data_IF_643319046718
#
_entry.id   IF_643319046718
#
_cell.length_a   1.000
_cell.length_b   1.000
_cell.length_c   1.000
_cell.angle_alpha   90.00
_cell.angle_beta   90.00
_cell.angle_gamma   90.00
#
_symmetry.space_group_name_H-M   'P 1'
#
loop_
_entity.id
_entity.type
_entity.pdbx_description
1 polymer ?
2 non-polymer ?
3 water ?
#
# COMPACT_ATOMS: atom_id res chain seq x y z
N UNK A 2 5.76 16.82 32.53
CA UNK A 2 6.58 15.61 32.50
C UNK A 2 6.00 14.57 31.55
N UNK A 3 4.68 14.43 31.55
CA UNK A 3 4.00 13.49 30.68
C UNK A 3 4.08 13.92 29.22
N UNK A 4 4.01 15.23 28.99
CA UNK A 4 4.09 15.79 27.63
C UNK A 4 5.50 15.58 27.06
N UNK A 5 6.51 15.82 27.89
CA UNK A 5 7.90 15.59 27.53
C UNK A 5 8.14 14.10 27.21
N UNK A 6 7.54 13.22 28.02
CA UNK A 6 7.62 11.76 27.80
C UNK A 6 7.03 11.37 26.44
N UNK A 7 5.89 11.97 26.10
CA UNK A 7 5.21 11.71 24.83
C UNK A 7 6.03 12.16 23.62
N UNK A 8 6.69 13.32 23.74
CA UNK A 8 7.48 13.84 22.63
C UNK A 8 8.65 12.92 22.29
N UNK A 9 9.25 12.32 23.33
CA UNK A 9 10.38 11.40 23.16
C UNK A 9 9.98 10.03 22.63
N UNK A 10 8.80 9.54 22.99
CA UNK A 10 8.26 8.32 22.39
C UNK A 10 7.86 8.59 20.93
N UNK A 11 7.11 9.67 20.73
CA UNK A 11 6.74 10.17 19.42
C UNK A 11 7.93 10.32 18.48
N UNK A 12 9.04 10.84 18.99
CA UNK A 12 10.27 11.02 18.20
C UNK A 12 10.82 9.68 17.71
N UNK A 13 10.89 8.71 18.62
CA UNK A 13 11.32 7.35 18.26
C UNK A 13 10.45 6.70 17.20
N UNK A 14 9.14 6.80 17.37
CA UNK A 14 8.16 6.21 16.45
C UNK A 14 8.32 6.81 15.05
N UNK A 15 8.53 8.13 15.01
CA UNK A 15 8.61 8.85 13.74
C UNK A 15 9.81 8.46 12.86
N UNK A 16 10.78 7.73 13.42
CA UNK A 16 11.87 7.24 12.59
C UNK A 16 11.54 5.93 11.85
N UNK A 17 10.52 5.21 12.33
CA UNK A 17 10.13 3.94 11.70
C UNK A 17 9.94 4.10 10.20
N UNK A 18 9.32 5.20 9.80
CA UNK A 18 9.03 5.49 8.39
C UNK A 18 10.27 5.58 7.51
N UNK A 19 11.44 5.80 8.14
CA UNK A 19 12.70 5.85 7.42
C UNK A 19 13.09 4.52 6.77
N UNK A 20 12.52 3.42 7.24
CA UNK A 20 12.77 2.14 6.60
C UNK A 20 12.32 2.16 5.11
N UNK A 21 11.30 2.98 4.82
CA UNK A 21 10.75 3.09 3.47
C UNK A 21 11.79 3.67 2.53
N UNK A 22 12.44 4.76 2.94
CA UNK A 22 13.50 5.37 2.13
C UNK A 22 14.71 4.44 2.03
N UNK A 23 15.09 3.80 3.14
CA UNK A 23 16.22 2.87 3.16
C UNK A 23 16.04 1.76 2.12
N UNK A 24 14.83 1.22 2.03
CA UNK A 24 14.51 0.17 1.07
C UNK A 24 14.30 0.77 -0.32
N UNK A 25 13.57 1.87 -0.40
CA UNK A 25 13.23 2.46 -1.69
C UNK A 25 14.42 2.99 -2.48
N UNK A 26 15.31 3.71 -1.81
CA UNK A 26 16.56 4.13 -2.44
C UNK A 26 17.32 2.92 -3.01
N UNK A 27 17.42 1.85 -2.21
CA UNK A 27 18.01 0.60 -2.68
C UNK A 27 17.36 0.02 -3.94
N UNK A 28 16.04 -0.01 -3.99
CA UNK A 28 15.32 -0.57 -5.12
C UNK A 28 15.68 0.22 -6.40
N UNK A 29 15.75 1.54 -6.27
CA UNK A 29 16.14 2.36 -7.40
C UNK A 29 17.55 2.01 -7.89
N UNK A 30 18.50 1.96 -6.96
CA UNK A 30 19.87 1.65 -7.34
C UNK A 30 20.06 0.25 -7.90
N UNK A 31 19.30 -0.72 -7.37
CA UNK A 31 19.27 -2.09 -7.90
C UNK A 31 18.83 -2.09 -9.35
N UNK A 32 17.75 -1.38 -9.66
CA UNK A 32 17.32 -1.23 -11.06
C UNK A 32 18.36 -0.56 -11.96
N UNK A 33 18.99 0.50 -11.46
CA UNK A 33 20.11 1.14 -12.16
C UNK A 33 21.21 0.16 -12.54
N UNK A 34 21.69 -0.59 -11.55
CA UNK A 34 22.78 -1.54 -11.77
C UNK A 34 22.34 -2.65 -12.75
N UNK A 35 21.10 -3.13 -12.60
CA UNK A 35 20.63 -4.19 -13.47
C UNK A 35 20.40 -3.69 -14.90
N UNK A 36 19.89 -2.47 -15.03
CA UNK A 36 19.68 -1.91 -16.34
C UNK A 36 20.95 -1.64 -17.11
N UNK A 37 21.93 -1.08 -16.41
CA UNK A 37 23.25 -0.84 -16.97
C UNK A 37 23.98 -2.15 -17.34
N UNK A 38 23.87 -3.17 -16.50
CA UNK A 38 24.51 -4.44 -16.81
C UNK A 38 23.94 -5.08 -18.07
N UNK A 39 22.64 -5.01 -18.24
CA UNK A 39 21.97 -5.54 -19.43
C UNK A 39 22.13 -4.70 -20.69
N UNK A 40 22.25 -3.37 -20.54
CA UNK A 40 22.42 -2.46 -21.68
C UNK A 40 23.39 -1.31 -21.32
N UNK A 41 24.70 -1.56 -21.36
CA UNK A 41 25.64 -0.57 -20.88
C UNK A 41 25.50 0.80 -21.58
N UNK A 42 25.10 0.82 -22.86
CA UNK A 42 25.01 2.08 -23.61
C UNK A 42 23.91 3.04 -23.10
N UNK A 43 23.04 2.53 -22.24
CA UNK A 43 21.91 3.34 -21.71
C UNK A 43 22.27 4.10 -20.42
N UNK A 44 23.47 3.89 -19.91
CA UNK A 44 23.91 4.45 -18.63
C UNK A 44 23.59 5.96 -18.48
N UNK A 45 23.94 6.76 -19.49
CA UNK A 45 23.74 8.21 -19.40
C UNK A 45 22.28 8.65 -19.45
N UNK A 46 21.41 7.76 -19.92
CA UNK A 46 19.98 8.01 -19.92
C UNK A 46 19.39 7.69 -18.54
N UNK A 47 19.76 6.54 -17.97
CA UNK A 47 19.05 6.03 -16.78
C UNK A 47 19.64 6.53 -15.47
N UNK A 48 20.90 6.96 -15.51
CA UNK A 48 21.50 7.51 -14.32
C UNK A 48 20.72 8.72 -13.77
N UNK A 49 20.42 9.74 -14.62
CA UNK A 49 19.60 10.83 -14.10
C UNK A 49 18.23 10.36 -13.60
N UNK A 50 17.66 9.32 -14.22
CA UNK A 50 16.38 8.81 -13.73
C UNK A 50 16.52 8.24 -12.31
N UNK A 51 17.62 7.52 -12.06
CA UNK A 51 17.86 6.94 -10.74
C UNK A 51 18.06 8.07 -9.71
N UNK A 52 18.71 9.15 -10.10
CA UNK A 52 18.91 10.30 -9.20
C UNK A 52 17.56 10.95 -8.84
N UNK A 53 16.68 11.14 -9.82
CA UNK A 53 15.35 11.66 -9.53
C UNK A 53 14.60 10.69 -8.63
N UNK A 54 14.67 9.40 -8.97
CA UNK A 54 14.10 8.34 -8.13
C UNK A 54 14.58 8.38 -6.70
N UNK A 55 15.91 8.43 -6.52
CA UNK A 55 16.49 8.51 -5.19
C UNK A 55 15.94 9.73 -4.44
N UNK A 56 15.90 10.88 -5.11
CA UNK A 56 15.53 12.13 -4.46
C UNK A 56 14.08 12.11 -3.95
N UNK A 57 13.17 11.63 -4.78
CA UNK A 57 11.78 11.54 -4.41
C UNK A 57 11.54 10.54 -3.27
N UNK A 58 12.19 9.39 -3.33
CA UNK A 58 12.11 8.42 -2.23
C UNK A 58 12.73 8.96 -0.93
N UNK A 59 13.91 9.54 -1.03
CA UNK A 59 14.56 10.23 0.10
C UNK A 59 13.67 11.28 0.75
N UNK A 60 12.88 12.01 -0.05
CA UNK A 60 12.00 13.06 0.52
C UNK A 60 11.02 12.53 1.58
N UNK A 61 10.53 11.31 1.39
CA UNK A 61 9.65 10.72 2.39
C UNK A 61 10.41 10.53 3.70
N UNK A 62 11.65 10.05 3.60
CA UNK A 62 12.50 9.86 4.77
C UNK A 62 12.82 11.18 5.48
N UNK A 63 13.17 12.19 4.70
CA UNK A 63 13.49 13.54 5.23
C UNK A 63 12.35 14.10 6.11
N UNK A 64 11.12 13.89 5.67
CA UNK A 64 9.94 14.42 6.34
C UNK A 64 9.53 13.62 7.58
N UNK A 65 9.84 12.32 7.59
CA UNK A 65 9.81 11.57 8.85
C UNK A 65 10.75 12.19 9.87
N UNK A 66 11.97 12.49 9.43
CA UNK A 66 13.03 12.99 10.30
C UNK A 66 12.74 14.42 10.78
N UNK A 67 12.04 15.18 9.94
CA UNK A 67 11.55 16.52 10.25
C UNK A 67 10.57 16.46 11.42
N UNK A 68 9.58 15.57 11.32
CA UNK A 68 8.63 15.36 12.41
C UNK A 68 9.41 14.94 13.67
N UNK A 69 10.37 14.05 13.50
CA UNK A 69 11.19 13.58 14.62
C UNK A 69 11.93 14.71 15.36
N UNK A 70 12.53 15.62 14.61
CA UNK A 70 13.29 16.72 15.19
C UNK A 70 12.38 17.82 15.76
N UNK A 71 11.17 17.95 15.21
CA UNK A 71 10.18 18.86 15.77
C UNK A 71 9.69 18.36 17.12
N UNK A 72 9.67 17.03 17.29
CA UNK A 72 9.27 16.43 18.55
C UNK A 72 10.37 16.46 19.62
N UNK A 73 11.60 16.12 19.21
CA UNK A 73 12.74 16.15 20.13
C UNK A 73 13.05 17.57 20.61
N UNK A 74 12.95 18.53 19.69
CA UNK A 74 13.17 19.94 20.01
C UNK A 74 11.90 20.73 19.71
N UNK B 2 -2.90 17.84 29.77
CA UNK B 2 -1.60 17.15 29.70
C UNK B 2 -1.68 15.83 28.93
N UNK B 3 -2.75 15.07 29.17
CA UNK B 3 -2.91 13.76 28.52
C UNK B 3 -3.28 13.89 27.04
N UNK B 4 -4.06 14.92 26.71
CA UNK B 4 -4.47 15.20 25.33
C UNK B 4 -3.27 15.64 24.49
N UNK B 5 -2.43 16.50 25.07
CA UNK B 5 -1.23 16.98 24.42
C UNK B 5 -0.24 15.83 24.21
N UNK B 6 -0.08 15.00 25.24
CA UNK B 6 0.70 13.77 25.15
C UNK B 6 0.27 12.90 23.96
N UNK B 7 -1.05 12.71 23.82
CA UNK B 7 -1.61 11.86 22.78
C UNK B 7 -1.49 12.45 21.37
N UNK B 8 -1.59 13.76 21.26
CA UNK B 8 -1.37 14.47 20.01
C UNK B 8 0.05 14.19 19.50
N UNK B 9 1.03 14.24 20.40
CA UNK B 9 2.43 14.02 20.02
C UNK B 9 2.75 12.56 19.71
N UNK B 10 2.12 11.63 20.42
CA UNK B 10 2.25 10.20 20.09
C UNK B 10 1.59 9.93 18.74
N UNK B 11 0.35 10.39 18.60
CA UNK B 11 -0.41 10.32 17.35
C UNK B 11 0.36 10.84 16.15
N UNK B 12 0.99 12.00 16.29
CA UNK B 12 1.75 12.61 15.19
C UNK B 12 2.93 11.74 14.74
N UNK B 13 3.60 11.09 15.69
CA UNK B 13 4.70 10.18 15.38
C UNK B 13 4.24 8.93 14.67
N UNK B 14 3.08 8.42 15.10
CA UNK B 14 2.51 7.21 14.51
C UNK B 14 2.05 7.47 13.07
N UNK B 15 1.56 8.69 12.85
CA UNK B 15 1.06 9.06 11.53
C UNK B 15 2.17 9.18 10.48
N UNK B 16 3.43 9.13 10.89
CA UNK B 16 4.50 9.16 9.88
C UNK B 16 4.86 7.74 9.38
N UNK B 17 4.44 6.71 10.10
CA UNK B 17 4.73 5.31 9.72
C UNK B 17 4.27 5.03 8.30
N UNK B 18 3.07 5.49 7.98
CA UNK B 18 2.49 5.35 6.64
C UNK B 18 3.33 5.86 5.47
N UNK B 19 4.26 6.79 5.74
CA UNK B 19 5.13 7.39 4.72
C UNK B 19 6.05 6.36 4.06
N UNK B 20 6.27 5.23 4.73
CA UNK B 20 7.12 4.17 4.22
C UNK B 20 6.54 3.58 2.93
N UNK B 21 5.22 3.67 2.79
CA UNK B 21 4.53 3.18 1.60
C UNK B 21 4.91 4.03 0.38
N UNK B 22 4.90 5.35 0.55
CA UNK B 22 5.33 6.27 -0.50
C UNK B 22 6.82 6.12 -0.81
N UNK B 23 7.62 5.96 0.23
CA UNK B 23 9.08 5.80 0.07
C UNK B 23 9.37 4.59 -0.81
N UNK B 24 8.67 3.48 -0.54
CA UNK B 24 8.85 2.24 -1.30
C UNK B 24 8.16 2.30 -2.67
N UNK B 25 6.92 2.79 -2.69
CA UNK B 25 6.14 2.86 -3.92
C UNK B 25 6.77 3.75 -4.98
N UNK B 26 7.22 4.93 -4.59
CA UNK B 26 7.92 5.78 -5.54
C UNK B 26 9.14 5.07 -6.16
N UNK B 27 9.92 4.40 -5.31
CA UNK B 27 11.04 3.59 -5.79
C UNK B 27 10.65 2.51 -6.80
N UNK B 28 9.53 1.83 -6.55
CA UNK B 28 9.08 0.71 -7.39
C UNK B 28 8.77 1.27 -8.79
N UNK B 29 8.12 2.43 -8.82
CA UNK B 29 7.78 3.07 -10.09
C UNK B 29 9.05 3.43 -10.86
N UNK B 30 10.04 3.99 -10.17
CA UNK B 30 11.29 4.39 -10.82
C UNK B 30 12.14 3.21 -11.25
N UNK B 31 12.08 2.13 -10.48
CA UNK B 31 12.73 0.88 -10.87
C UNK B 31 12.18 0.32 -12.19
N UNK B 32 10.85 0.34 -12.32
CA UNK B 32 10.18 -0.08 -13.56
C UNK B 32 10.56 0.84 -14.72
N UNK B 33 10.54 2.15 -14.48
CA UNK B 33 11.01 3.10 -15.48
C UNK B 33 12.42 2.73 -16.00
N UNK B 34 13.38 2.55 -15.09
CA UNK B 34 14.75 2.30 -15.46
C UNK B 34 14.86 0.97 -16.21
N UNK B 35 14.20 -0.06 -15.67
CA UNK B 35 14.27 -1.36 -16.33
C UNK B 35 13.59 -1.34 -17.70
N UNK B 36 12.46 -0.65 -17.84
CA UNK B 36 11.80 -0.60 -19.13
C UNK B 36 12.56 0.20 -20.18
N UNK B 37 13.15 1.32 -19.77
CA UNK B 37 14.03 2.08 -20.67
C UNK B 37 15.31 1.29 -21.06
N UNK B 38 15.93 0.57 -20.12
CA UNK B 38 17.11 -0.24 -20.45
C UNK B 38 16.78 -1.33 -21.48
N UNK B 39 15.63 -1.97 -21.31
CA UNK B 39 15.22 -3.02 -22.25
C UNK B 39 14.72 -2.47 -23.59
N UNK B 40 14.18 -1.26 -23.60
CA UNK B 40 13.64 -0.70 -24.83
C UNK B 40 13.83 0.82 -24.83
N UNK B 41 15.05 1.29 -25.16
CA UNK B 41 15.26 2.75 -25.08
C UNK B 41 14.29 3.61 -25.89
N UNK B 42 13.76 3.10 -27.01
CA UNK B 42 12.86 3.88 -27.88
C UNK B 42 11.51 4.25 -27.25
N UNK B 43 11.18 3.62 -26.13
CA UNK B 43 9.88 3.80 -25.48
C UNK B 43 9.91 4.91 -24.41
N UNK B 44 11.09 5.46 -24.16
CA UNK B 44 11.27 6.30 -22.96
C UNK B 44 10.30 7.50 -22.90
N UNK B 45 10.11 8.19 -24.02
CA UNK B 45 9.17 9.32 -24.06
C UNK B 45 7.73 8.89 -23.76
N UNK B 46 7.41 7.63 -24.01
CA UNK B 46 6.07 7.12 -23.67
C UNK B 46 5.93 6.79 -22.18
N UNK B 47 6.94 6.15 -21.60
CA UNK B 47 6.82 5.62 -20.24
C UNK B 47 7.18 6.64 -19.17
N UNK B 48 7.98 7.64 -19.55
CA UNK B 48 8.38 8.67 -18.60
C UNK B 48 7.16 9.40 -17.99
N UNK B 49 6.19 9.86 -18.82
CA UNK B 49 4.99 10.47 -18.20
C UNK B 49 4.13 9.50 -17.38
N UNK B 50 4.18 8.21 -17.69
CA UNK B 50 3.50 7.23 -16.83
C UNK B 50 4.16 7.15 -15.47
N UNK B 51 5.49 7.23 -15.45
CA UNK B 51 6.23 7.15 -14.21
C UNK B 51 5.94 8.38 -13.33
N UNK B 52 5.79 9.54 -13.97
CA UNK B 52 5.46 10.79 -13.25
C UNK B 52 4.05 10.71 -12.66
N UNK B 53 3.07 10.25 -13.45
CA UNK B 53 1.74 9.96 -12.93
C UNK B 53 1.77 8.97 -11.74
N UNK B 54 2.48 7.86 -11.90
CA UNK B 54 2.58 6.85 -10.84
C UNK B 54 3.20 7.34 -9.53
N UNK B 55 4.35 8.03 -9.66
CA UNK B 55 5.01 8.66 -8.52
C UNK B 55 4.05 9.61 -7.79
N UNK B 56 3.36 10.47 -8.57
CA UNK B 56 2.46 11.49 -8.02
C UNK B 56 1.34 10.90 -7.19
N UNK B 57 0.74 9.84 -7.73
CA UNK B 57 -0.38 9.17 -7.07
C UNK B 57 0.07 8.44 -5.81
N UNK B 58 1.22 7.76 -5.88
CA UNK B 58 1.78 7.08 -4.70
C UNK B 58 2.15 8.10 -3.59
N UNK B 59 2.85 9.17 -4.00
CA UNK B 59 3.20 10.30 -3.13
C UNK B 59 2.01 10.93 -2.40
N UNK B 60 0.86 11.05 -3.09
CA UNK B 60 -0.36 11.61 -2.50
C UNK B 60 -0.79 10.86 -1.22
N UNK B 61 -0.55 9.55 -1.16
CA UNK B 61 -0.86 8.79 0.06
C UNK B 61 0.01 9.25 1.22
N UNK B 62 1.30 9.46 0.95
CA UNK B 62 2.24 9.96 1.95
C UNK B 62 1.94 11.41 2.33
N UNK B 63 1.47 12.21 1.38
CA UNK B 63 1.12 13.61 1.66
C UNK B 63 0.00 13.70 2.71
N UNK B 64 -0.96 12.79 2.63
CA UNK B 64 -2.06 12.78 3.60
C UNK B 64 -1.72 12.16 4.97
N UNK B 65 -0.74 11.27 5.01
CA UNK B 65 -0.15 10.86 6.29
C UNK B 65 0.45 12.07 7.00
N UNK B 66 1.17 12.89 6.22
CA UNK B 66 1.80 14.10 6.71
C UNK B 66 0.81 15.15 7.20
N UNK B 67 -0.30 15.31 6.45
CA UNK B 67 -1.34 16.28 6.78
C UNK B 67 -1.94 15.97 8.16
N UNK B 68 -2.19 14.68 8.42
CA UNK B 68 -2.67 14.25 9.73
C UNK B 68 -1.63 14.52 10.82
N UNK B 69 -0.36 14.23 10.51
CA UNK B 69 0.76 14.50 11.40
C UNK B 69 0.83 15.99 11.80
N UNK B 70 0.75 16.87 10.81
CA UNK B 70 0.77 18.31 11.04
C UNK B 70 -0.47 18.82 11.75
N UNK B 71 -1.64 18.21 11.50
CA UNK B 71 -2.88 18.57 12.19
C UNK B 71 -2.81 18.26 13.68
N UNK B 72 -2.12 17.18 14.02
CA UNK B 72 -1.91 16.80 15.42
C UNK B 72 -0.83 17.65 16.08
N UNK B 73 0.21 17.98 15.32
CA UNK B 73 1.31 18.81 15.81
C UNK B 73 0.93 20.30 15.96
N UNK B 74 0.17 20.83 15.00
CA UNK B 74 -0.08 22.27 14.94
C UNK B 74 -1.55 22.70 15.08
N UNK B 75 -2.45 21.72 15.14
CA UNK B 75 -3.89 22.00 15.23
C UNK B 75 -4.32 22.71 16.50
N UNK C 2 -10.80 13.40 29.12
CA UNK C 2 -9.36 13.51 28.84
C UNK C 2 -8.84 12.22 28.21
N UNK C 3 -9.40 11.09 28.65
CA UNK C 3 -9.01 9.78 28.15
C UNK C 3 -9.61 9.51 26.76
N UNK C 4 -10.87 9.90 26.58
CA UNK C 4 -11.57 9.72 25.32
C UNK C 4 -10.91 10.55 24.20
N UNK C 5 -10.58 11.81 24.50
CA UNK C 5 -9.88 12.68 23.56
C UNK C 5 -8.51 12.14 23.19
N UNK C 6 -7.74 11.74 24.20
CA UNK C 6 -6.44 11.09 23.99
C UNK C 6 -6.55 9.94 22.99
N UNK C 7 -7.56 9.09 23.19
CA UNK C 7 -7.83 7.94 22.32
C UNK C 7 -8.19 8.33 20.88
N UNK C 8 -8.99 9.38 20.73
CA UNK C 8 -9.36 9.90 19.42
C UNK C 8 -8.12 10.25 18.59
N UNK C 9 -7.14 10.88 19.24
CA UNK C 9 -5.94 11.36 18.56
C UNK C 9 -4.88 10.28 18.33
N UNK C 10 -4.76 9.34 19.25
CA UNK C 10 -3.93 8.16 19.05
C UNK C 10 -4.51 7.33 17.89
N UNK C 11 -5.80 7.03 18.00
CA UNK C 11 -6.55 6.30 16.99
C UNK C 11 -6.43 6.88 15.59
N UNK C 12 -6.49 8.21 15.48
CA UNK C 12 -6.35 8.91 14.19
C UNK C 12 -4.97 8.71 13.58
N UNK C 13 -3.92 8.72 14.41
CA UNK C 13 -2.57 8.47 13.93
C UNK C 13 -2.39 7.03 13.46
N UNK C 14 -2.94 6.10 14.23
CA UNK C 14 -2.89 4.67 13.88
C UNK C 14 -3.62 4.40 12.55
N UNK C 15 -4.72 5.11 12.34
CA UNK C 15 -5.56 4.89 11.16
C UNK C 15 -4.91 5.34 9.85
N UNK C 16 -3.78 6.04 9.94
CA UNK C 16 -3.06 6.37 8.71
C UNK C 16 -2.12 5.25 8.23
N UNK C 17 -1.79 4.30 9.11
CA UNK C 17 -0.84 3.24 8.77
C UNK C 17 -1.30 2.49 7.51
N UNK C 18 -2.58 2.17 7.46
CA UNK C 18 -3.19 1.53 6.29
C UNK C 18 -2.89 2.16 4.94
N UNK C 19 -2.62 3.48 4.93
CA UNK C 19 -2.27 4.20 3.70
C UNK C 19 -1.02 3.67 2.97
N UNK C 20 -0.14 3.00 3.71
CA UNK C 20 1.06 2.42 3.09
C UNK C 20 0.69 1.39 2.04
N UNK C 21 -0.47 0.76 2.22
CA UNK C 21 -0.99 -0.24 1.27
C UNK C 21 -1.32 0.35 -0.09
N UNK C 22 -1.99 1.50 -0.09
CA UNK C 22 -2.29 2.18 -1.34
C UNK C 22 -1.01 2.81 -1.96
N UNK C 23 -0.11 3.33 -1.13
CA UNK C 23 1.12 3.93 -1.65
C UNK C 23 1.94 2.88 -2.39
N UNK C 24 2.00 1.67 -1.82
CA UNK C 24 2.69 0.54 -2.45
C UNK C 24 1.87 -0.04 -3.60
N UNK C 25 0.57 -0.26 -3.37
CA UNK C 25 -0.29 -0.84 -4.42
C UNK C 25 -0.33 0.01 -5.69
N UNK C 26 -0.55 1.31 -5.55
CA UNK C 26 -0.59 2.20 -6.73
C UNK C 26 0.71 2.08 -7.56
N UNK C 27 1.83 2.04 -6.85
CA UNK C 27 3.12 1.86 -7.48
C UNK C 27 3.25 0.57 -8.25
N UNK C 28 2.75 -0.53 -7.67
CA UNK C 28 2.79 -1.85 -8.30
C UNK C 28 2.03 -1.87 -9.63
N UNK C 29 0.84 -1.26 -9.64
CA UNK C 29 0.06 -1.11 -10.87
C UNK C 29 0.86 -0.31 -11.92
N UNK C 30 1.42 0.82 -11.52
CA UNK C 30 2.14 1.67 -12.49
C UNK C 30 3.43 1.03 -13.02
N UNK C 31 4.15 0.32 -12.15
CA UNK C 31 5.30 -0.53 -12.55
C UNK C 31 4.95 -1.53 -13.63
N UNK C 32 3.83 -2.22 -13.44
CA UNK C 32 3.35 -3.20 -14.41
C UNK C 32 2.98 -2.54 -15.74
N UNK C 33 2.38 -1.34 -15.65
CA UNK C 33 2.02 -0.59 -16.86
C UNK C 33 3.28 -0.26 -17.65
N UNK C 34 4.28 0.24 -16.91
CA UNK C 34 5.50 0.63 -17.55
C UNK C 34 6.19 -0.57 -18.17
N UNK C 35 6.25 -1.67 -17.42
CA UNK C 35 6.96 -2.81 -17.94
C UNK C 35 6.20 -3.44 -19.11
N UNK C 36 4.87 -3.49 -19.05
CA UNK C 36 4.10 -4.01 -20.17
C UNK C 36 4.22 -3.22 -21.46
N UNK C 37 4.12 -1.90 -21.34
CA UNK C 37 4.32 -0.99 -22.49
C UNK C 37 5.75 -1.09 -23.07
N UNK C 38 6.79 -1.11 -22.23
CA UNK C 38 8.16 -1.27 -22.74
C UNK C 38 8.34 -2.56 -23.55
N UNK C 39 7.72 -3.64 -23.08
CA UNK C 39 7.83 -4.94 -23.75
C UNK C 39 6.93 -5.04 -24.99
N UNK C 40 5.79 -4.36 -24.98
CA UNK C 40 4.86 -4.41 -26.12
C UNK C 40 4.21 -3.02 -26.32
N UNK C 41 4.92 -2.05 -26.94
CA UNK C 41 4.35 -0.69 -27.06
C UNK C 41 2.95 -0.60 -27.67
N UNK C 42 2.61 -1.51 -28.59
CA UNK C 42 1.32 -1.43 -29.27
C UNK C 42 0.12 -1.72 -28.34
N UNK C 43 0.37 -2.24 -27.15
CA UNK C 43 -0.68 -2.56 -26.17
C UNK C 43 -1.08 -1.37 -25.27
N UNK C 44 -0.39 -0.23 -25.40
CA UNK C 44 -0.60 0.93 -24.53
C UNK C 44 -2.09 1.34 -24.33
N UNK C 45 -2.82 1.53 -25.44
CA UNK C 45 -4.23 1.97 -25.32
C UNK C 45 -5.16 0.94 -24.66
N UNK C 46 -4.74 -0.32 -24.66
CA UNK C 46 -5.50 -1.39 -24.00
C UNK C 46 -5.25 -1.40 -22.48
N UNK C 47 -3.98 -1.34 -22.09
CA UNK C 47 -3.62 -1.52 -20.67
C UNK C 47 -3.70 -0.24 -19.83
N UNK C 48 -3.57 0.91 -20.48
CA UNK C 48 -3.62 2.17 -19.74
C UNK C 48 -4.93 2.31 -18.92
N UNK C 49 -6.10 2.06 -19.54
CA UNK C 49 -7.36 2.06 -18.77
C UNK C 49 -7.42 0.99 -17.69
N UNK C 50 -6.84 -0.19 -17.92
CA UNK C 50 -6.76 -1.20 -16.84
C UNK C 50 -5.95 -0.68 -15.66
N UNK C 51 -4.89 0.07 -15.96
CA UNK C 51 -4.03 0.63 -14.91
C UNK C 51 -4.78 1.72 -14.11
N UNK C 52 -5.59 2.52 -14.81
CA UNK C 52 -6.41 3.53 -14.13
C UNK C 52 -7.44 2.88 -13.17
N UNK C 53 -8.09 1.81 -13.62
CA UNK C 53 -9.03 1.06 -12.79
C UNK C 53 -8.34 0.43 -11.59
N UNK C 54 -7.17 -0.17 -11.81
CA UNK C 54 -6.39 -0.79 -10.73
C UNK C 54 -5.96 0.25 -9.68
N UNK C 55 -5.46 1.39 -10.15
CA UNK C 55 -5.11 2.51 -9.27
C UNK C 55 -6.32 2.95 -8.44
N UNK C 56 -7.46 3.13 -9.10
CA UNK C 56 -8.69 3.61 -8.46
C UNK C 56 -9.16 2.70 -7.32
N UNK C 57 -9.12 1.39 -7.58
CA UNK C 57 -9.57 0.41 -6.61
C UNK C 57 -8.55 0.30 -5.45
N UNK C 58 -7.27 0.45 -5.76
CA UNK C 58 -6.24 0.37 -4.74
C UNK C 58 -6.31 1.60 -3.85
N UNK C 59 -6.53 2.75 -4.49
CA UNK C 59 -6.65 4.05 -3.85
C UNK C 59 -7.81 4.11 -2.86
N UNK C 60 -8.93 3.50 -3.23
CA UNK C 60 -10.11 3.48 -2.39
C UNK C 60 -9.84 2.88 -1.01
N UNK C 61 -8.90 1.94 -0.91
CA UNK C 61 -8.57 1.35 0.39
C UNK C 61 -7.87 2.39 1.26
N UNK C 62 -7.07 3.24 0.60
CA UNK C 62 -6.40 4.35 1.26
C UNK C 62 -7.40 5.41 1.70
N UNK C 63 -8.34 5.74 0.82
CA UNK C 63 -9.36 6.76 1.10
C UNK C 63 -10.20 6.42 2.36
N UNK C 64 -10.55 5.15 2.52
CA UNK C 64 -11.33 4.70 3.69
C UNK C 64 -10.52 4.79 5.00
N UNK C 65 -9.24 4.46 4.97
CA UNK C 65 -8.36 4.68 6.12
C UNK C 65 -8.39 6.14 6.56
N UNK C 66 -8.26 7.04 5.59
CA UNK C 66 -8.23 8.47 5.87
C UNK C 66 -9.59 8.99 6.36
N UNK C 67 -10.68 8.36 5.89
CA UNK C 67 -12.02 8.70 6.33
C UNK C 67 -12.17 8.41 7.82
N UNK C 68 -11.75 7.21 8.23
CA UNK C 68 -11.74 6.82 9.64
C UNK C 68 -10.87 7.79 10.44
N UNK C 69 -9.70 8.12 9.89
CA UNK C 69 -8.80 9.09 10.48
C UNK C 69 -9.47 10.45 10.68
N UNK C 70 -10.22 10.92 9.68
CA UNK C 70 -10.91 12.21 9.74
C UNK C 70 -12.09 12.19 10.71
N UNK C 71 -12.79 11.05 10.78
CA UNK C 71 -13.89 10.88 11.73
C UNK C 71 -13.39 10.98 13.18
N UNK C 72 -12.26 10.35 13.47
CA UNK C 72 -11.67 10.40 14.81
C UNK C 72 -11.10 11.78 15.15
N UNK C 73 -10.62 12.51 14.13
CA UNK C 73 -10.12 13.87 14.34
C UNK C 73 -11.20 14.95 14.43
N UNK C 74 -12.27 14.81 13.65
CA UNK C 74 -13.25 15.90 13.52
C UNK C 74 -14.67 15.55 13.96
N UNK C 75 -14.95 14.26 14.19
CA UNK C 75 -16.27 13.83 14.62
C UNK C 75 -16.27 13.36 16.07
N UNK D 2 -15.93 5.92 30.13
CA UNK D 2 -14.80 6.63 29.53
C UNK D 2 -13.72 5.70 28.99
N UNK D 3 -13.37 4.69 29.78
CA UNK D 3 -12.36 3.70 29.40
C UNK D 3 -12.83 2.86 28.20
N UNK D 4 -14.09 2.45 28.23
CA UNK D 4 -14.68 1.64 27.17
C UNK D 4 -14.77 2.42 25.86
N UNK D 5 -15.15 3.69 25.95
CA UNK D 5 -15.24 4.55 24.77
C UNK D 5 -13.85 4.80 24.15
N UNK D 6 -12.88 5.10 25.01
CA UNK D 6 -11.49 5.26 24.58
C UNK D 6 -10.97 4.04 23.82
N UNK D 7 -11.32 2.85 24.33
CA UNK D 7 -10.94 1.60 23.70
C UNK D 7 -11.64 1.40 22.35
N UNK D 8 -12.89 1.86 22.24
CA UNK D 8 -13.61 1.81 20.97
C UNK D 8 -12.89 2.59 19.87
N UNK D 9 -12.29 3.72 20.24
CA UNK D 9 -11.61 4.59 19.28
C UNK D 9 -10.21 4.13 18.93
N UNK D 10 -9.47 3.60 19.91
CA UNK D 10 -8.19 2.94 19.66
C UNK D 10 -8.40 1.73 18.75
N UNK D 11 -9.33 0.86 19.14
CA UNK D 11 -9.73 -0.31 18.36
C UNK D 11 -10.10 -0.01 16.92
N UNK D 12 -10.92 1.02 16.70
CA UNK D 12 -11.34 1.42 15.37
C UNK D 12 -10.15 1.84 14.48
N UNK D 13 -9.16 2.48 15.09
CA UNK D 13 -7.95 2.88 14.37
C UNK D 13 -7.08 1.71 14.01
N UNK D 14 -6.93 0.79 14.97
CA UNK D 14 -6.18 -0.45 14.76
C UNK D 14 -6.80 -1.27 13.63
N UNK D 15 -8.12 -1.28 13.55
CA UNK D 15 -8.83 -2.14 12.60
C UNK D 15 -8.63 -1.73 11.14
N UNK D 16 -8.16 -0.50 10.89
CA UNK D 16 -7.89 -0.11 9.50
C UNK D 16 -6.54 -0.60 8.99
N UNK D 17 -5.66 -1.05 9.88
CA UNK D 17 -4.33 -1.54 9.47
C UNK D 17 -4.47 -2.63 8.39
N UNK D 18 -5.37 -3.59 8.61
CA UNK D 18 -5.59 -4.68 7.67
C UNK D 18 -5.99 -4.29 6.25
N UNK D 19 -6.53 -3.09 6.07
CA UNK D 19 -6.76 -2.54 4.75
C UNK D 19 -5.53 -2.46 3.84
N UNK D 20 -4.32 -2.43 4.42
CA UNK D 20 -3.11 -2.40 3.61
C UNK D 20 -3.01 -3.69 2.75
N UNK D 21 -3.65 -4.76 3.24
CA UNK D 21 -3.67 -6.07 2.57
C UNK D 21 -4.44 -6.01 1.26
N UNK D 22 -5.62 -5.40 1.30
CA UNK D 22 -6.42 -5.17 0.09
C UNK D 22 -5.76 -4.14 -0.86
N UNK D 23 -5.25 -3.04 -0.32
CA UNK D 23 -4.52 -2.06 -1.13
C UNK D 23 -3.45 -2.71 -2.00
N UNK D 24 -2.59 -3.51 -1.37
CA UNK D 24 -1.52 -4.23 -2.07
C UNK D 24 -2.07 -5.40 -2.91
N UNK D 25 -3.00 -6.16 -2.34
CA UNK D 25 -3.49 -7.36 -3.04
C UNK D 25 -4.17 -6.97 -4.35
N UNK D 26 -5.04 -5.97 -4.31
CA UNK D 26 -5.74 -5.51 -5.52
C UNK D 26 -4.74 -5.11 -6.60
N UNK D 27 -3.66 -4.45 -6.18
CA UNK D 27 -2.63 -4.01 -7.11
C UNK D 27 -1.92 -5.19 -7.75
N UNK D 28 -1.63 -6.21 -6.96
CA UNK D 28 -0.94 -7.41 -7.45
C UNK D 28 -1.77 -8.11 -8.53
N UNK D 29 -3.09 -8.13 -8.36
CA UNK D 29 -4.00 -8.72 -9.34
C UNK D 29 -3.96 -7.93 -10.63
N UNK D 30 -4.14 -6.62 -10.54
CA UNK D 30 -4.08 -5.76 -11.72
C UNK D 30 -2.72 -5.72 -12.43
N UNK D 31 -1.64 -5.77 -11.66
CA UNK D 31 -0.31 -5.93 -12.26
C UNK D 31 -0.20 -7.20 -13.10
N UNK D 32 -0.77 -8.30 -12.62
CA UNK D 32 -0.70 -9.56 -13.38
C UNK D 32 -1.52 -9.46 -14.66
N UNK D 33 -2.70 -8.86 -14.55
CA UNK D 33 -3.56 -8.60 -15.70
C UNK D 33 -2.81 -7.83 -16.77
N UNK D 34 -2.20 -6.72 -16.37
CA UNK D 34 -1.53 -5.84 -17.32
C UNK D 34 -0.37 -6.62 -17.96
N UNK D 35 0.39 -7.32 -17.14
CA UNK D 35 1.53 -8.04 -17.68
C UNK D 35 1.07 -9.21 -18.58
N UNK D 36 0.01 -9.91 -18.17
CA UNK D 36 -0.53 -11.00 -18.99
C UNK D 36 -1.05 -10.55 -20.33
N UNK D 37 -1.77 -9.42 -20.34
CA UNK D 37 -2.28 -8.85 -21.57
C UNK D 37 -1.15 -8.32 -22.46
N UNK D 38 -0.12 -7.72 -21.86
CA UNK D 38 1.00 -7.25 -22.66
C UNK D 38 1.76 -8.37 -23.37
N UNK D 39 1.94 -9.50 -22.69
CA UNK D 39 2.62 -10.66 -23.27
C UNK D 39 1.76 -11.44 -24.27
N UNK D 40 0.45 -11.44 -24.08
CA UNK D 40 -0.45 -12.19 -24.96
C UNK D 40 -1.75 -11.42 -25.10
N UNK D 41 -1.78 -10.41 -25.99
CA UNK D 41 -3.02 -9.62 -26.08
C UNK D 41 -4.30 -10.41 -26.34
N UNK D 42 -4.22 -11.50 -27.12
CA UNK D 42 -5.44 -12.28 -27.45
C UNK D 42 -6.11 -12.90 -26.21
N UNK D 43 -5.40 -12.95 -25.08
CA UNK D 43 -5.95 -13.59 -23.86
C UNK D 43 -6.81 -12.66 -22.97
N UNK D 44 -6.90 -11.38 -23.38
CA UNK D 44 -7.59 -10.34 -22.60
C UNK D 44 -8.99 -10.75 -22.09
N UNK D 45 -9.86 -11.20 -22.97
CA UNK D 45 -11.23 -11.56 -22.59
C UNK D 45 -11.31 -12.72 -21.60
N UNK D 46 -10.29 -13.59 -21.63
CA UNK D 46 -10.19 -14.73 -20.73
C UNK D 46 -9.72 -14.29 -19.33
N UNK D 47 -8.73 -13.42 -19.24
CA UNK D 47 -8.10 -13.13 -17.93
C UNK D 47 -8.76 -11.95 -17.21
N UNK D 48 -9.41 -11.07 -17.95
CA UNK D 48 -10.14 -9.97 -17.32
C UNK D 48 -11.13 -10.45 -16.24
N UNK D 49 -11.97 -11.48 -16.53
CA UNK D 49 -12.88 -11.92 -15.46
C UNK D 49 -12.18 -12.55 -14.26
N UNK D 50 -11.02 -13.17 -14.50
CA UNK D 50 -10.20 -13.71 -13.41
C UNK D 50 -9.66 -12.59 -12.53
N UNK D 51 -9.27 -11.48 -13.15
CA UNK D 51 -8.80 -10.30 -12.42
C UNK D 51 -9.93 -9.71 -11.58
N UNK D 52 -11.13 -9.66 -12.13
CA UNK D 52 -12.27 -9.12 -11.37
C UNK D 52 -12.56 -9.98 -10.14
N UNK D 53 -12.61 -11.29 -10.32
CA UNK D 53 -12.80 -12.22 -9.22
C UNK D 53 -11.70 -12.05 -8.16
N UNK D 54 -10.44 -12.03 -8.62
CA UNK D 54 -9.29 -11.79 -7.76
C UNK D 54 -9.43 -10.52 -6.94
N UNK D 55 -9.74 -9.41 -7.63
CA UNK D 55 -9.95 -8.14 -6.96
C UNK D 55 -11.01 -8.25 -5.84
N UNK D 56 -12.18 -8.81 -6.19
CA UNK D 56 -13.33 -8.88 -5.29
C UNK D 56 -13.01 -9.69 -4.04
N UNK D 57 -12.31 -10.81 -4.23
CA UNK D 57 -11.96 -11.68 -3.10
C UNK D 57 -10.91 -11.04 -2.19
N UNK D 58 -9.91 -10.37 -2.77
CA UNK D 58 -8.95 -9.59 -2.01
C UNK D 58 -9.61 -8.40 -1.30
N UNK D 59 -10.50 -7.71 -2.01
CA UNK D 59 -11.22 -6.55 -1.47
C UNK D 59 -12.11 -6.92 -0.29
N UNK D 60 -12.64 -8.13 -0.29
CA UNK D 60 -13.57 -8.56 0.75
C UNK D 60 -12.89 -8.56 2.11
N UNK D 61 -11.60 -8.88 2.14
CA UNK D 61 -10.84 -8.85 3.39
C UNK D 61 -10.75 -7.42 3.94
N UNK D 62 -10.53 -6.45 3.05
CA UNK D 62 -10.47 -5.04 3.44
C UNK D 62 -11.83 -4.54 3.93
N UNK D 63 -12.87 -4.98 3.24
CA UNK D 63 -14.26 -4.64 3.56
C UNK D 63 -14.63 -5.03 5.00
N UNK D 64 -14.21 -6.23 5.41
CA UNK D 64 -14.45 -6.70 6.76
C UNK D 64 -13.64 -5.99 7.85
N UNK D 65 -12.43 -5.55 7.51
CA UNK D 65 -11.67 -4.69 8.41
C UNK D 65 -12.44 -3.41 8.69
N UNK D 66 -13.02 -2.83 7.64
CA UNK D 66 -13.78 -1.59 7.78
C UNK D 66 -15.07 -1.79 8.60
N UNK D 67 -15.71 -2.94 8.42
CA UNK D 67 -16.94 -3.26 9.15
C UNK D 67 -16.68 -3.26 10.67
N UNK D 68 -15.61 -3.93 11.08
CA UNK D 68 -15.18 -3.97 12.49
C UNK D 68 -14.85 -2.56 12.98
N UNK D 69 -14.19 -1.80 12.11
CA UNK D 69 -13.87 -0.40 12.40
C UNK D 69 -15.12 0.41 12.73
N UNK D 70 -16.14 0.32 11.88
CA UNK D 70 -17.38 1.08 12.02
C UNK D 70 -18.32 0.55 13.10
N UNK D 71 -18.23 -0.75 13.43
CA UNK D 71 -18.91 -1.28 14.59
C UNK D 71 -18.36 -0.62 15.85
N UNK D 72 -17.04 -0.48 15.90
CA UNK D 72 -16.39 0.15 17.05
C UNK D 72 -16.66 1.66 17.14
N UNK D 73 -16.63 2.36 16.00
CA UNK D 73 -16.93 3.80 15.94
C UNK D 73 -18.40 4.10 16.24
N UNK D 74 -19.28 3.21 15.81
CA UNK D 74 -20.72 3.37 15.97
C UNK D 74 -21.35 2.06 16.43
N UNK E 2 -15.36 -2.63 33.30
CA UNK E 2 -15.02 -1.63 32.30
C UNK E 2 -13.68 -1.94 31.62
N UNK E 3 -12.76 -2.51 32.39
CA UNK E 3 -11.43 -2.86 31.91
C UNK E 3 -11.45 -4.07 30.98
N UNK E 4 -12.32 -5.04 31.30
CA UNK E 4 -12.51 -6.24 30.46
C UNK E 4 -13.16 -5.89 29.12
N UNK E 5 -14.19 -5.04 29.14
CA UNK E 5 -14.87 -4.64 27.90
C UNK E 5 -13.93 -3.83 27.00
N UNK E 6 -13.15 -2.95 27.62
CA UNK E 6 -12.08 -2.21 26.94
C UNK E 6 -11.15 -3.15 26.19
N UNK E 7 -10.72 -4.20 26.87
CA UNK E 7 -9.82 -5.19 26.30
C UNK E 7 -10.45 -5.94 25.12
N UNK E 8 -11.73 -6.28 25.25
CA UNK E 8 -12.46 -6.97 24.19
C UNK E 8 -12.49 -6.12 22.90
N UNK E 9 -12.62 -4.81 23.08
CA UNK E 9 -12.71 -3.92 21.94
C UNK E 9 -11.36 -3.69 21.28
N UNK E 10 -10.31 -3.49 22.08
CA UNK E 10 -8.96 -3.32 21.55
C UNK E 10 -8.51 -4.63 20.88
N UNK E 11 -8.70 -5.74 21.60
CA UNK E 11 -8.47 -7.09 21.07
C UNK E 11 -9.14 -7.37 19.73
N UNK E 12 -10.43 -7.02 19.62
CA UNK E 12 -11.18 -7.18 18.36
C UNK E 12 -10.49 -6.47 17.20
N UNK E 13 -10.06 -5.23 17.45
CA UNK E 13 -9.32 -4.46 16.46
C UNK E 13 -8.00 -5.10 16.05
N UNK E 14 -7.22 -5.51 17.04
CA UNK E 14 -5.93 -6.14 16.79
C UNK E 14 -6.10 -7.41 15.94
N UNK E 15 -7.18 -8.14 16.18
CA UNK E 15 -7.39 -9.42 15.51
C UNK E 15 -7.71 -9.32 14.00
N UNK E 16 -7.95 -8.10 13.50
CA UNK E 16 -8.21 -7.92 12.07
C UNK E 16 -6.92 -7.69 11.26
N UNK E 17 -5.81 -7.42 11.93
CA UNK E 17 -4.52 -7.23 11.27
C UNK E 17 -4.15 -8.43 10.40
N UNK E 18 -4.29 -9.64 10.95
CA UNK E 18 -3.98 -10.87 10.22
C UNK E 18 -4.73 -11.04 8.90
N UNK E 19 -5.82 -10.29 8.72
CA UNK E 19 -6.59 -10.30 7.47
C UNK E 19 -5.79 -9.78 6.29
N UNK E 20 -4.78 -8.96 6.56
CA UNK E 20 -3.89 -8.49 5.51
C UNK E 20 -3.24 -9.69 4.77
N UNK E 21 -3.00 -10.78 5.52
CA UNK E 21 -2.43 -12.01 5.00
C UNK E 21 -3.29 -12.69 3.93
N UNK E 22 -4.59 -12.83 4.18
CA UNK E 22 -5.52 -13.27 3.14
C UNK E 22 -5.63 -12.26 2.00
N UNK E 23 -5.72 -10.97 2.31
CA UNK E 23 -5.82 -9.93 1.28
C UNK E 23 -4.73 -10.07 0.24
N UNK E 24 -3.50 -10.22 0.71
CA UNK E 24 -2.35 -10.37 -0.18
C UNK E 24 -2.28 -11.80 -0.75
N UNK E 25 -2.44 -12.80 0.12
CA UNK E 25 -2.29 -14.19 -0.34
C UNK E 25 -3.25 -14.53 -1.48
N UNK E 26 -4.53 -14.20 -1.31
CA UNK E 26 -5.53 -14.43 -2.37
C UNK E 26 -5.10 -13.78 -3.70
N UNK E 27 -4.62 -12.55 -3.61
CA UNK E 27 -4.12 -11.85 -4.80
C UNK E 27 -2.94 -12.56 -5.47
N UNK E 28 -2.00 -13.06 -4.67
CA UNK E 28 -0.85 -13.83 -5.18
C UNK E 28 -1.30 -15.07 -6.00
N UNK E 29 -2.32 -15.76 -5.49
CA UNK E 29 -2.86 -16.92 -6.19
C UNK E 29 -3.46 -16.50 -7.52
N UNK E 30 -4.32 -15.50 -7.49
CA UNK E 30 -4.92 -14.99 -8.74
C UNK E 30 -3.91 -14.41 -9.76
N UNK E 31 -2.86 -13.75 -9.27
CA UNK E 31 -1.79 -13.26 -10.14
C UNK E 31 -1.09 -14.41 -10.88
N UNK E 32 -0.82 -15.50 -10.16
CA UNK E 32 -0.28 -16.72 -10.77
C UNK E 32 -1.23 -17.31 -11.81
N UNK E 33 -2.51 -17.36 -11.48
CA UNK E 33 -3.49 -17.87 -12.40
C UNK E 33 -3.46 -17.07 -13.70
N UNK E 34 -3.52 -15.75 -13.59
CA UNK E 34 -3.53 -14.88 -14.75
C UNK E 34 -2.25 -15.07 -15.60
N UNK E 35 -1.11 -15.12 -14.91
CA UNK E 35 0.15 -15.23 -15.62
C UNK E 35 0.33 -16.63 -16.23
N UNK E 36 -0.16 -17.67 -15.55
CA UNK E 36 -0.08 -18.99 -16.16
C UNK E 36 -0.97 -19.17 -17.38
N UNK E 37 -2.19 -18.64 -17.31
CA UNK E 37 -3.11 -18.73 -18.43
C UNK E 37 -2.66 -17.86 -19.61
N UNK E 38 -2.07 -16.69 -19.34
CA UNK E 38 -1.54 -15.87 -20.42
C UNK E 38 -0.40 -16.55 -21.16
N UNK E 39 0.48 -17.23 -20.42
CA UNK E 39 1.60 -17.95 -21.04
C UNK E 39 1.18 -19.25 -21.71
N UNK E 40 0.16 -19.91 -21.17
CA UNK E 40 -0.29 -21.20 -21.72
C UNK E 40 -1.82 -21.28 -21.66
N UNK E 41 -2.53 -20.63 -22.60
CA UNK E 41 -4.02 -20.63 -22.51
C UNK E 41 -4.67 -22.01 -22.41
N UNK E 42 -4.05 -23.03 -23.00
CA UNK E 42 -4.62 -24.37 -23.03
C UNK E 42 -4.66 -25.03 -21.63
N UNK E 43 -3.99 -24.43 -20.66
CA UNK E 43 -3.90 -25.03 -19.31
C UNK E 43 -5.00 -24.54 -18.37
N UNK E 44 -5.85 -23.62 -18.84
CA UNK E 44 -6.86 -22.93 -18.03
C UNK E 44 -7.70 -23.88 -17.14
N UNK E 45 -8.22 -24.96 -17.74
CA UNK E 45 -9.17 -25.86 -17.05
C UNK E 45 -8.47 -26.71 -15.99
N UNK E 46 -7.17 -26.86 -16.13
CA UNK E 46 -6.34 -27.52 -15.14
C UNK E 46 -6.01 -26.62 -13.93
N UNK E 47 -5.62 -25.38 -14.20
CA UNK E 47 -5.11 -24.53 -13.13
C UNK E 47 -6.20 -23.74 -12.40
N UNK E 48 -7.35 -23.57 -13.04
CA UNK E 48 -8.41 -22.82 -12.37
C UNK E 48 -8.89 -23.47 -11.05
N UNK E 49 -9.13 -24.80 -11.03
CA UNK E 49 -9.44 -25.49 -9.77
C UNK E 49 -8.31 -25.43 -8.72
N UNK E 50 -7.07 -25.31 -9.16
CA UNK E 50 -5.96 -25.12 -8.23
C UNK E 50 -6.01 -23.72 -7.61
N UNK E 51 -6.41 -22.74 -8.40
CA UNK E 51 -6.51 -21.38 -7.87
C UNK E 51 -7.66 -21.28 -6.86
N UNK E 52 -8.77 -21.95 -7.13
CA UNK E 52 -9.90 -21.99 -6.19
C UNK E 52 -9.49 -22.67 -4.87
N UNK E 53 -8.85 -23.83 -4.96
CA UNK E 53 -8.32 -24.49 -3.77
C UNK E 53 -7.37 -23.57 -3.02
N UNK E 54 -6.40 -22.98 -3.73
CA UNK E 54 -5.42 -22.07 -3.10
C UNK E 54 -6.06 -20.86 -2.44
N UNK E 55 -7.01 -20.22 -3.13
CA UNK E 55 -7.79 -19.13 -2.56
C UNK E 55 -8.46 -19.57 -1.26
N UNK E 56 -9.14 -20.71 -1.29
CA UNK E 56 -9.94 -21.14 -0.15
C UNK E 56 -9.09 -21.41 1.08
N UNK E 57 -7.91 -22.00 0.87
CA UNK E 57 -6.98 -22.33 1.96
C UNK E 57 -6.31 -21.07 2.55
N UNK E 58 -6.02 -20.09 1.71
CA UNK E 58 -5.47 -18.83 2.20
C UNK E 58 -6.56 -18.01 2.92
N UNK E 59 -7.76 -18.03 2.36
CA UNK E 59 -8.90 -17.31 2.92
C UNK E 59 -9.33 -17.84 4.28
N UNK E 60 -9.11 -19.13 4.52
CA UNK E 60 -9.48 -19.75 5.79
C UNK E 60 -8.69 -19.16 6.96
N UNK E 61 -7.44 -18.78 6.69
CA UNK E 61 -6.62 -18.10 7.69
C UNK E 61 -7.25 -16.77 8.08
N UNK E 62 -7.70 -16.01 7.09
CA UNK E 62 -8.39 -14.74 7.34
C UNK E 62 -9.72 -14.94 8.05
N UNK E 63 -10.44 -16.00 7.66
CA UNK E 63 -11.73 -16.32 8.25
C UNK E 63 -11.63 -16.53 9.76
N UNK E 64 -10.56 -17.19 10.19
CA UNK E 64 -10.38 -17.46 11.61
C UNK E 64 -9.88 -16.27 12.43
N UNK E 65 -9.12 -15.36 11.81
CA UNK E 65 -8.83 -14.06 12.42
C UNK E 65 -10.14 -13.35 12.73
N UNK E 66 -11.07 -13.43 11.78
CA UNK E 66 -12.37 -12.78 11.88
C UNK E 66 -13.29 -13.44 12.93
N UNK E 67 -13.15 -14.75 13.12
CA UNK E 67 -13.88 -15.49 14.16
C UNK E 67 -13.47 -14.96 15.53
N UNK E 68 -12.15 -14.82 15.73
CA UNK E 68 -11.56 -14.30 16.97
C UNK E 68 -12.04 -12.86 17.23
N UNK E 69 -12.05 -12.05 16.18
CA UNK E 69 -12.60 -10.69 16.22
C UNK E 69 -14.04 -10.67 16.74
N UNK E 70 -14.91 -11.42 16.07
CA UNK E 70 -16.34 -11.47 16.40
C UNK E 70 -16.64 -12.06 17.78
N UNK E 71 -15.85 -13.05 18.20
CA UNK E 71 -15.93 -13.61 19.56
C UNK E 71 -15.61 -12.57 20.63
N UNK E 72 -14.65 -11.71 20.36
CA UNK E 72 -14.31 -10.61 21.27
C UNK E 72 -15.37 -9.51 21.28
N UNK E 73 -15.88 -9.15 20.10
CA UNK E 73 -16.93 -8.12 19.98
C UNK E 73 -18.22 -8.52 20.68
N UNK E 74 -18.61 -9.80 20.55
CA UNK E 74 -19.91 -10.26 21.01
C UNK E 74 -19.84 -11.24 22.19
#
# INVERSE_FOLDING_TARGET
XQLVLAAKYIGAGISTIGLLGAGIGIAIVFAALINGVSRNPSIKDTVFPMAILGFALSEATGLFCLMVSFLLLFGV
XQLVLAAKYIGAGISTIGLLGAGIGIAIVFAALINGVSRNPSIKDTVFPMAILGFALSEATGLFCLMVSFLLLFGV
XQLVLAAKYIGAGISTIGLLGAGIGIAIVFAALINGVSRNPSIKDTVFPMAILGFALSEATGLFCLMVSFLLLFGV
XQLVLAAKYIGAGISTIGLLGAGIGIAIVFAALINGVSRNPSIKDTVFPMAILGFALSEATGLFCLMVSFLLLFGV
XQLVLAAKYIGAGISTIGLLGAGIGIAIVFAALINGVSRNPSIKDTVFPMAILGFALSEATGLFCLMVSFLLLFGV
#
